data_IF_179034575140
#
_entry.id   IF_179034575140
#
_cell.length_a   1.000
_cell.length_b   1.000
_cell.length_c   1.000
_cell.angle_alpha   90.00
_cell.angle_beta   90.00
_cell.angle_gamma   90.00
#
_symmetry.space_group_name_H-M   'P 1'
#
loop_
_entity.id
_entity.type
_entity.pdbx_description
1 polymer ?
#
# COMPACT_ATOMS: atom_id res chain seq x y z
N UNK A 1 -1.26 -54.64 78.57
CA UNK A 1 -0.12 -54.70 78.55
C UNK A 1 0.53 -55.64 77.46
N UNK A 2 0.48 -56.79 77.24
CA UNK A 2 0.53 -57.39 75.85
C UNK A 2 0.36 -56.86 74.60
N UNK A 3 -1.61 -57.08 74.84
CA UNK A 3 -1.93 -56.10 73.66
C UNK A 3 -1.54 -55.05 72.89
N UNK A 4 -1.32 -54.27 74.36
CA UNK A 4 -1.53 -52.34 74.22
C UNK A 4 0.08 -52.51 73.14
N UNK A 5 1.00 -52.98 74.38
CA UNK A 5 2.77 -52.94 73.12
C UNK A 5 2.36 -53.26 71.55
N UNK A 6 1.24 -54.55 71.50
CA UNK A 6 1.25 -54.84 69.68
C UNK A 6 0.51 -54.00 68.98
N UNK A 7 -0.21 -52.82 69.63
CA UNK A 7 -0.82 -52.01 68.91
C UNK A 7 -0.06 -50.79 68.85
N UNK A 8 0.84 -50.51 69.86
CA UNK A 8 2.15 -49.25 69.78
C UNK A 8 2.57 -49.54 68.41
N UNK A 9 3.11 -50.76 68.62
CA UNK A 9 4.46 -51.35 67.09
C UNK A 9 3.34 -51.23 65.81
N UNK A 10 2.37 -51.61 65.91
CA UNK A 10 1.68 -51.41 64.67
C UNK A 10 1.31 -49.90 64.36
N UNK A 11 1.08 -49.00 65.50
CA UNK A 11 1.21 -47.89 64.69
C UNK A 11 2.11 -46.90 64.32
N UNK A 12 3.56 -47.39 65.04
CA UNK A 12 4.44 -47.15 64.62
C UNK A 12 5.10 -47.30 63.12
N UNK A 13 4.44 -49.17 62.64
CA UNK A 13 4.94 -48.82 61.68
C UNK A 13 4.13 -48.15 60.56
N UNK A 14 2.93 -47.93 60.63
CA UNK A 14 1.79 -47.32 59.96
C UNK A 14 2.32 -45.91 59.81
N UNK A 15 3.14 -45.22 61.19
CA UNK A 15 3.77 -43.67 60.78
C UNK A 15 4.73 -44.02 60.41
N UNK A 16 5.52 -45.16 60.35
CA UNK A 16 6.90 -44.50 59.41
C UNK A 16 6.79 -44.84 58.16
N UNK A 17 5.56 -45.91 57.45
CA UNK A 17 5.09 -45.80 56.22
C UNK A 17 4.47 -44.46 55.88
N UNK A 18 3.90 -44.25 56.63
CA UNK A 18 3.29 -42.53 56.18
C UNK A 18 4.66 -41.56 55.77
N UNK A 19 5.65 -41.62 57.09
CA UNK A 19 6.87 -40.91 56.60
C UNK A 19 7.67 -41.27 55.69
N UNK A 20 7.51 -42.29 54.98
CA UNK A 20 8.53 -42.86 53.54
C UNK A 20 7.26 -42.18 52.41
N UNK A 21 5.99 -42.55 52.53
CA UNK A 21 5.29 -41.65 51.45
C UNK A 21 5.80 -40.36 51.27
N UNK A 22 5.40 -39.49 52.29
CA UNK A 22 5.65 -37.95 52.45
C UNK A 22 6.97 -38.01 52.25
N UNK A 23 8.17 -38.24 52.13
CA UNK A 23 9.73 -38.73 51.90
C UNK A 23 9.84 -38.72 50.41
N UNK A 24 8.79 -39.58 49.71
CA UNK A 24 8.57 -39.61 48.45
C UNK A 24 7.82 -38.74 47.55
N UNK A 25 6.82 -38.32 48.22
CA UNK A 25 5.53 -37.36 47.58
C UNK A 25 6.61 -35.88 47.85
N UNK A 26 7.79 -35.34 48.59
CA UNK A 26 8.59 -34.34 48.45
C UNK A 26 9.95 -34.88 47.59
N UNK A 27 10.13 -35.42 47.54
CA UNK A 27 11.48 -35.75 46.31
C UNK A 27 10.82 -35.69 44.71
N UNK A 28 9.51 -36.11 44.83
CA UNK A 28 8.59 -36.26 43.33
C UNK A 28 8.67 -34.28 43.14
N UNK A 29 7.99 -33.44 44.25
CA UNK A 29 7.60 -32.15 44.13
C UNK A 29 9.28 -31.61 43.98
N UNK A 30 10.11 -31.64 44.34
CA UNK A 30 11.29 -31.52 44.26
C UNK A 30 11.84 -31.32 42.95
N UNK A 31 11.93 -32.87 42.38
CA UNK A 31 12.37 -33.07 40.88
C UNK A 31 11.63 -32.11 40.06
N UNK A 32 10.03 -31.69 40.03
CA UNK A 32 9.25 -31.34 39.52
C UNK A 32 9.99 -29.41 39.73
N UNK A 33 9.95 -29.19 40.46
CA UNK A 33 10.00 -27.89 40.49
C UNK A 33 11.57 -27.78 39.53
N UNK A 34 12.59 -28.56 39.98
CA UNK A 34 13.77 -28.68 39.39
C UNK A 34 13.40 -28.48 37.50
N UNK A 35 12.85 -29.37 37.18
CA UNK A 35 12.48 -29.44 36.26
C UNK A 35 11.44 -27.98 35.48
N UNK A 36 10.63 -27.95 36.24
CA UNK A 36 9.83 -26.52 35.58
C UNK A 36 10.58 -25.41 35.82
N UNK A 37 12.16 -24.91 36.46
CA UNK A 37 13.11 -24.57 36.53
C UNK A 37 13.88 -24.50 35.25
N UNK A 38 14.20 -25.78 34.79
CA UNK A 38 14.89 -26.05 33.82
C UNK A 38 14.31 -25.18 32.25
N UNK A 39 13.11 -25.83 32.35
CA UNK A 39 12.05 -25.68 31.35
C UNK A 39 11.55 -23.84 31.32
N UNK A 40 11.91 -23.27 32.12
CA UNK A 40 12.04 -22.15 32.40
C UNK A 40 13.33 -21.28 31.93
N UNK A 41 14.11 -21.94 32.26
CA UNK A 41 15.57 -21.30 31.91
C UNK A 41 15.64 -21.32 30.67
N UNK A 42 15.07 -23.04 30.12
CA UNK A 42 15.48 -22.96 28.46
C UNK A 42 14.26 -22.19 27.65
N UNK A 43 13.64 -21.33 28.04
CA UNK A 43 12.73 -20.21 27.55
C UNK A 43 13.87 -19.10 27.06
N UNK A 44 14.19 -19.52 25.71
CA UNK A 44 14.97 -18.56 24.92
C UNK A 44 15.24 -17.31 25.33
N UNK A 45 16.24 -16.51 25.61
CA UNK A 45 16.40 -15.14 25.36
C UNK A 45 15.49 -14.14 24.44
N UNK A 46 15.22 -14.74 23.47
CA UNK A 46 14.81 -14.82 22.35
C UNK A 46 13.22 -14.70 22.40
N UNK A 47 12.36 -15.41 23.83
CA UNK A 47 10.89 -16.07 23.98
C UNK A 47 10.65 -14.21 24.63
N UNK A 48 9.39 -13.84 23.71
CA UNK A 48 8.99 -12.54 23.60
C UNK A 48 7.86 -12.61 24.74
N UNK A 49 8.33 -11.53 25.56
CA UNK A 49 7.59 -11.64 27.18
C UNK A 49 6.04 -10.90 26.75
N UNK A 50 5.72 -10.97 27.94
CA UNK A 50 4.42 -10.51 28.00
C UNK A 50 4.57 -8.70 28.33
N UNK A 51 5.45 -8.57 28.74
CA UNK A 51 6.24 -7.11 28.39
C UNK A 51 6.13 -6.63 27.14
N UNK A 52 7.04 -6.99 26.73
CA UNK A 52 7.50 -6.95 25.09
C UNK A 52 6.06 -6.37 24.13
N UNK A 53 5.16 -7.49 24.35
CA UNK A 53 3.81 -7.34 23.66
C UNK A 53 3.36 -6.05 24.01
N UNK A 54 3.19 -5.71 25.54
CA UNK A 54 2.59 -4.09 25.91
C UNK A 54 3.54 -3.08 25.17
N UNK A 55 4.59 -3.18 25.24
CA UNK A 55 5.46 -2.19 24.72
C UNK A 55 5.03 -1.74 23.31
N UNK A 56 4.83 -2.81 22.44
CA UNK A 56 4.64 -3.00 21.07
C UNK A 56 3.11 -2.38 20.64
N UNK A 57 2.31 -2.90 21.82
CA UNK A 57 0.99 -2.16 21.44
C UNK A 57 0.63 -0.81 22.16
N UNK A 58 1.50 -0.14 22.79
CA UNK A 58 1.28 1.15 23.15
C UNK A 58 1.96 1.72 21.98
N UNK A 59 3.46 1.39 21.07
CA UNK A 59 3.59 1.42 19.88
C UNK A 59 3.21 1.33 18.72
N UNK A 60 2.24 0.38 18.42
CA UNK A 60 1.40 0.47 17.51
C UNK A 60 0.35 1.80 17.68
N UNK A 61 -0.27 2.10 18.69
CA UNK A 61 -1.51 2.92 19.11
C UNK A 61 -0.72 4.01 18.97
N UNK A 62 0.62 4.34 19.72
CA UNK A 62 1.13 5.73 18.75
C UNK A 62 1.07 6.23 17.06
N UNK A 63 1.78 5.23 16.18
CA UNK A 63 1.79 5.29 15.25
C UNK A 63 0.32 5.14 14.81
N UNK A 64 -0.36 4.72 14.80
CA UNK A 64 -2.12 4.85 14.44
C UNK A 64 -2.55 6.23 14.83
N UNK A 65 -1.85 6.84 16.04
CA UNK A 65 -2.49 8.24 16.33
C UNK A 65 -2.05 9.23 15.09
N UNK A 66 -0.69 8.68 14.89
CA UNK A 66 0.30 10.09 14.40
C UNK A 66 -0.22 9.58 12.73
N UNK A 67 -0.03 8.46 12.28
CA UNK A 67 -1.02 8.42 10.93
C UNK A 67 -2.60 9.01 10.94
N UNK A 68 -3.78 9.12 11.90
CA UNK A 68 -3.98 10.09 12.03
C UNK A 68 -4.48 11.72 11.58
N UNK A 69 -3.44 12.17 12.81
CA UNK A 69 -3.07 13.09 12.41
C UNK A 69 -2.17 13.83 10.95
N UNK A 70 -1.57 13.06 10.80
CA UNK A 70 -0.53 12.63 9.47
C UNK A 70 -1.71 13.11 8.15
N UNK A 71 -2.75 12.20 8.33
CA UNK A 71 -3.70 12.10 7.21
C UNK A 71 -4.37 13.67 7.49
N UNK A 72 -5.07 14.13 8.68
CA UNK A 72 -5.73 15.50 8.50
C UNK A 72 -5.21 16.79 7.93
N UNK A 73 -3.51 16.87 8.39
CA UNK A 73 -2.66 17.64 7.95
C UNK A 73 -2.57 17.58 6.48
N UNK A 74 -2.15 16.37 5.68
CA UNK A 74 -2.06 15.84 4.67
C UNK A 74 -3.31 16.53 3.69
N UNK A 75 -4.61 16.30 3.81
CA UNK A 75 -5.82 17.00 3.38
C UNK A 75 -6.16 18.26 3.75
N UNK A 76 -5.57 19.05 4.86
CA UNK A 76 -5.34 20.10 4.84
C UNK A 76 -4.48 21.06 4.01
N UNK A 77 -3.13 20.47 3.90
CA UNK A 77 -2.73 21.33 3.07
C UNK A 77 -3.00 21.04 1.42
N UNK A 78 -3.61 19.38 0.89
CA UNK A 78 -4.41 19.16 -0.46
C UNK A 78 -4.94 20.75 -0.53
N UNK A 79 -5.54 20.37 0.39
CA UNK A 79 -7.12 21.59 -0.11
C UNK A 79 -6.34 22.84 -0.16
N UNK A 80 -5.07 23.51 0.71
CA UNK A 80 -4.51 24.89 0.52
C UNK A 80 -3.84 24.45 -1.11
N UNK A 81 -3.50 23.71 -1.45
CA UNK A 81 -2.59 23.67 -2.86
C UNK A 81 -3.78 23.59 -3.78
N UNK A 82 -4.93 22.80 -3.65
CA UNK A 82 -6.19 23.17 -4.51
C UNK A 82 -6.72 24.45 -4.72
N UNK A 83 -6.69 25.27 -3.53
CA UNK A 83 -6.86 26.65 -3.52
C UNK A 83 -6.62 28.20 -3.84
N UNK A 84 -4.80 27.52 -3.57
CA UNK A 84 -3.77 28.53 -4.36
C UNK A 84 -3.03 27.47 -5.53
N UNK A 85 -3.47 26.26 -5.76
CA UNK A 85 -3.17 26.22 -7.44
C UNK A 85 -3.31 27.85 -8.22
N UNK A 86 -2.11 27.68 -8.93
CA UNK A 86 -2.68 29.10 -10.09
C UNK A 86 -3.83 28.90 -10.78
N UNK A 87 -4.26 30.12 -10.06
CA UNK A 87 -5.37 30.76 -11.16
C UNK A 87 -4.47 30.62 -12.25
N UNK A 88 -4.54 30.01 -13.21
CA UNK A 88 -3.89 29.48 -14.46
C UNK A 88 -4.74 31.33 -15.17
N UNK A 89 -3.61 32.04 -15.24
CA UNK A 89 -3.20 32.95 -16.35
C UNK A 89 -3.80 31.96 -17.63
N UNK A 90 -4.31 31.90 -18.20
CA UNK A 90 -5.08 31.37 -19.45
C UNK A 90 -3.48 31.54 -19.93
N UNK A 91 -3.16 30.51 -20.70
CA UNK A 91 -1.64 30.95 -22.04
C UNK A 91 -2.77 31.97 -22.71
N UNK A 92 -2.22 32.88 -22.87
CA UNK A 92 -2.76 34.33 -24.14
C UNK A 92 -3.10 32.58 -24.83
N UNK A 93 -4.73 33.06 -25.18
CA UNK A 93 -4.93 32.08 -25.83
C UNK A 93 -4.28 32.26 -27.67
N UNK A 94 -3.76 31.15 -28.06
CA UNK A 94 -3.06 31.48 -29.26
C UNK A 94 -4.01 32.08 -30.46
N UNK A 95 -3.34 33.48 -30.83
CA UNK A 95 -4.45 34.27 -31.27
C UNK A 95 -5.22 33.04 -32.47
N UNK A 96 -6.75 33.62 -32.81
CA UNK A 96 -7.10 32.39 -33.70
C UNK A 96 -6.84 32.66 -34.58
N UNK A 97 -5.42 32.14 -35.32
CA UNK A 97 -5.12 31.93 -36.66
C UNK A 97 -6.43 31.66 -37.39
N UNK A 98 -7.06 32.25 -38.44
CA UNK A 98 -8.29 31.71 -39.28
C UNK A 98 -7.96 30.68 -40.22
N UNK A 99 -7.45 29.86 -39.44
CA UNK A 99 -6.85 28.83 -40.90
C UNK A 99 -7.90 27.64 -40.73
N UNK A 100 -8.41 28.17 -42.05
CA UNK A 100 -9.37 26.88 -42.42
C UNK A 100 -8.96 26.19 -42.48
N UNK A 101 -9.83 24.68 -41.77
CA UNK A 101 -9.21 23.46 -42.03
C UNK A 101 -10.47 22.00 -41.11
N UNK A 102 -10.34 21.35 -41.59
CA UNK A 102 -10.93 19.43 -41.07
C UNK A 102 -10.85 19.69 -39.76
N UNK A 103 -12.17 19.29 -39.21
CA UNK A 103 -12.03 18.81 -37.77
C UNK A 103 -12.31 17.38 -37.73
N UNK A 104 -11.17 16.18 -37.37
CA UNK A 104 -11.11 14.97 -37.73
C UNK A 104 -11.65 14.47 -36.01
N UNK A 105 -12.22 13.69 -36.11
CA UNK A 105 -12.38 12.58 -34.80
C UNK A 105 -12.10 11.75 -35.26
N UNK A 106 -10.26 11.07 -34.23
CA UNK A 106 -9.85 9.87 -34.16
C UNK A 106 -10.38 8.94 -33.74
N UNK A 107 -9.99 7.32 -35.46
CA UNK A 107 -10.98 6.48 -35.01
C UNK A 107 -9.46 5.24 -34.60
N UNK A 108 -10.14 4.10 -33.99
CA UNK A 108 -9.73 3.06 -33.39
C UNK A 108 -8.90 2.75 -34.41
N UNK A 109 -7.16 2.15 -33.88
CA UNK A 109 -5.96 2.19 -34.45
C UNK A 109 -5.53 3.33 -35.41
N UNK A 110 -5.89 4.61 -35.54
CA UNK A 110 -5.70 5.44 -36.61
C UNK A 110 -4.05 6.29 -35.76
N UNK A 111 -3.42 7.04 -36.63
CA UNK A 111 -2.52 7.68 -36.34
C UNK A 111 -2.21 8.83 -36.46
N UNK A 112 -1.32 10.06 -36.39
CA UNK A 112 -1.63 11.59 -36.67
C UNK A 112 -1.04 11.29 -38.28
N UNK A 113 0.16 10.57 -38.28
CA UNK A 113 0.65 10.16 -39.80
C UNK A 113 -0.35 9.58 -40.91
N UNK A 114 -1.04 8.72 -40.58
CA UNK A 114 -1.96 8.01 -41.38
C UNK A 114 -3.17 8.97 -41.87
N UNK A 115 -3.22 9.69 -41.01
CA UNK A 115 -4.85 10.89 -40.81
C UNK A 115 -4.50 11.76 -41.70
N UNK A 116 -3.16 12.06 -41.44
CA UNK A 116 -2.47 13.58 -42.21
C UNK A 116 -2.08 12.41 -44.04
N UNK A 117 -1.83 11.87 -43.93
CA UNK A 117 -1.46 11.12 -45.43
C UNK A 117 -3.33 11.00 -46.39
N UNK A 118 -4.03 10.75 -45.48
CA UNK A 118 -5.18 10.41 -46.21
C UNK A 118 -5.89 11.83 -46.67
N UNK A 119 -5.89 12.71 -45.57
CA UNK A 119 -6.13 14.15 -45.71
C UNK A 119 -5.21 14.77 -47.26
N UNK A 120 -3.93 14.66 -47.40
CA UNK A 120 -3.24 14.99 -48.36
C UNK A 120 -3.62 14.58 -49.52
N UNK A 121 -3.80 12.69 -49.34
CA UNK A 121 -4.53 12.66 -50.55
C UNK A 121 -5.79 12.99 -51.53
N UNK A 122 -6.50 12.98 -50.27
CA UNK A 122 -7.96 13.85 -50.63
C UNK A 122 -7.60 15.04 -51.25
N UNK A 123 -6.79 15.91 -50.65
CA UNK A 123 -6.53 17.63 -51.73
C UNK A 123 -5.99 17.42 -52.64
N UNK A 124 -4.92 16.24 -53.24
CA UNK A 124 -4.10 16.16 -54.45
C UNK A 124 -5.29 15.75 -54.95
N UNK A 125 -6.07 14.81 -54.66
CA UNK A 125 -7.25 14.83 -56.01
C UNK A 125 -8.39 16.09 -56.28
N UNK A 126 -8.35 16.35 -55.57
CA UNK A 126 -8.69 18.34 -55.52
C UNK A 126 -8.16 19.87 -56.30
N UNK A 127 -6.99 18.95 -56.83
CA UNK A 127 -5.67 19.76 -57.20
C UNK A 127 -5.00 20.45 -56.34
N UNK A 128 -4.78 20.49 -55.18
CA UNK A 128 -3.64 21.10 -54.40
C UNK A 128 -2.74 20.55 -54.08
N UNK A 129 -1.70 21.54 -54.13
CA UNK A 129 -0.41 21.30 -54.60
C UNK A 129 0.50 21.29 -53.34
N UNK A 130 -0.04 21.80 -52.53
CA UNK A 130 0.24 22.06 -51.22
C UNK A 130 0.07 21.32 -49.80
N UNK A 131 1.14 20.31 -49.44
CA UNK A 131 0.73 19.68 -48.25
C UNK A 131 0.69 19.70 -46.93
N UNK A 132 -0.55 19.23 -46.37
CA UNK A 132 -0.56 19.07 -45.25
C UNK A 132 1.04 18.67 -44.23
N UNK A 133 1.84 19.47 -43.14
CA UNK A 133 2.68 18.26 -42.36
C UNK A 133 2.83 18.05 -41.04
N UNK A 134 3.12 16.99 -40.77
CA UNK A 134 2.70 16.72 -38.96
C UNK A 134 2.93 17.70 -38.24
N UNK A 135 4.37 18.03 -38.52
CA UNK A 135 4.55 19.97 -37.86
C UNK A 135 3.80 21.11 -37.65
N UNK A 136 2.94 21.34 -39.03
CA UNK A 136 1.75 22.06 -38.89
C UNK A 136 0.61 21.97 -38.46
N UNK A 137 0.28 20.32 -38.10
CA UNK A 137 -0.91 20.01 -37.08
C UNK A 137 -0.45 19.53 -36.04
N UNK A 138 0.74 19.32 -35.48
CA UNK A 138 1.08 19.81 -34.18
C UNK A 138 0.90 20.93 -33.88
N UNK A 139 1.57 22.19 -34.22
CA UNK A 139 1.37 23.58 -33.95
C UNK A 139 -0.30 24.04 -34.30
N UNK A 140 -0.86 23.32 -34.88
CA UNK A 140 -2.78 23.66 -34.72
C UNK A 140 -3.39 23.07 -33.84
N UNK A 141 -2.60 21.86 -33.34
CA UNK A 141 -2.98 21.24 -31.96
C UNK A 141 -2.20 21.14 -30.82
N UNK A 142 -1.95 22.59 -29.94
CA UNK A 142 -0.25 22.63 -29.07
C UNK A 142 -1.08 21.68 -27.81
N UNK A 143 -2.69 21.52 -27.06
CA UNK A 143 -2.56 20.38 -26.51
C UNK A 143 -2.46 18.98 -26.75
N UNK A 144 -2.09 18.33 -27.98
CA UNK A 144 -2.28 17.34 -28.06
C UNK A 144 -0.97 16.87 -27.97
N UNK A 145 -0.89 15.59 -27.19
CA UNK A 145 0.17 14.62 -26.89
C UNK A 145 0.24 13.68 -27.91
N UNK A 146 1.64 13.82 -28.82
CA UNK A 146 2.00 13.18 -30.05
C UNK A 146 1.87 11.50 -29.30
N UNK A 147 2.34 11.17 -28.32
CA UNK A 147 2.45 9.46 -27.87
C UNK A 147 1.39 9.38 -27.42
N UNK A 148 0.27 9.84 -27.13
CA UNK A 148 -0.57 9.52 -26.47
C UNK A 148 -2.16 9.75 -27.20
N UNK A 149 -2.60 9.53 -28.68
CA UNK A 149 -3.45 9.86 -29.02
C UNK A 149 -4.71 8.74 -28.78
N UNK A 150 -6.19 9.52 -27.69
CA UNK A 150 -7.25 8.73 -28.08
C UNK A 150 -8.39 8.90 -29.07
N UNK A 151 -8.78 7.16 -28.49
CA UNK A 151 -10.05 7.27 -30.02
C UNK A 151 -11.34 8.44 -29.53
N UNK A 152 -11.61 8.60 -30.37
CA UNK A 152 -12.91 9.79 -29.87
C UNK A 152 -12.51 11.42 -29.86
N UNK A 153 -10.99 11.64 -29.73
CA UNK A 153 -10.28 12.46 -29.27
C UNK A 153 -10.63 13.55 -31.27
N UNK A 154 -10.85 14.64 -30.78
CA UNK A 154 -10.90 15.40 -31.83
C UNK A 154 -10.24 16.57 -32.27
N UNK A 155 -9.11 16.32 -33.59
CA UNK A 155 -8.12 16.96 -34.05
C UNK A 155 -8.37 17.80 -35.54
N UNK A 156 -7.45 18.87 -35.20
CA UNK A 156 -7.55 19.90 -35.97
C UNK A 156 -6.74 19.77 -37.29
N UNK A 157 -7.14 19.52 -38.55
CA UNK A 157 -6.21 19.77 -39.30
C UNK A 157 -6.05 20.52 -40.65
N UNK A 158 -5.49 21.11 -40.52
CA UNK A 158 -5.16 23.04 -41.15
C UNK A 158 -5.27 22.45 -42.46
N UNK A 159 -5.80 23.32 -43.02
CA UNK A 159 -6.09 22.92 -44.26
C UNK A 159 -4.60 24.42 -45.30
N UNK A 160 -4.12 23.85 -45.87
CA UNK A 160 -2.60 23.93 -46.67
C UNK A 160 -3.42 24.92 -47.84
N UNK A 161 -4.72 25.07 -48.40
CA UNK A 161 -4.66 26.30 -49.50
C UNK A 161 -4.29 27.30 -49.48
#
# INVERSE_FOLDING_TARGET
MREDYRRLQSQLADLLEAHNALKSELSKLRTEVRQLRAQAATKDPAAVTRSDLESLAKSIREVDRKRVQDKDVILKEMQAFLRSGPTGAKPPAPAPRSEKGFTHIVEANQTISAIVAAYNAKLKAQGVTKRITLKSVLDANPNLNPRTMRIGQSLFIPDPR
#
